data_IF_070938790477
#
_entry.id   IF_070938790477
#
_cell.length_a   1.000
_cell.length_b   1.000
_cell.length_c   1.000
_cell.angle_alpha   90.00
_cell.angle_beta   90.00
_cell.angle_gamma   90.00
#
_symmetry.space_group_name_H-M   'P 1'
#
loop_
_entity.id
_entity.type
_entity.pdbx_description
1 polymer ?
#
# COMPACT_ATOMS: atom_id res chain seq x y z
N UNK A 1 -13.93 -19.77 -25.32
CA UNK A 1 -14.60 -19.63 -23.78
C UNK A 1 -13.77 -17.89 -23.32
N UNK A 2 -14.68 -17.34 -22.63
CA UNK A 2 -13.93 -16.17 -22.25
C UNK A 2 -13.08 -16.76 -21.36
N UNK A 3 -11.65 -16.40 -20.81
CA UNK A 3 -11.02 -16.66 -20.17
C UNK A 3 -11.19 -15.41 -19.12
N UNK A 4 -11.55 -16.16 -18.00
CA UNK A 4 -12.03 -15.48 -16.58
C UNK A 4 -10.82 -14.30 -16.51
N UNK A 5 -10.92 -13.10 -16.22
CA UNK A 5 -10.39 -12.16 -15.87
C UNK A 5 -10.18 -11.62 -14.31
N UNK A 6 -9.23 -12.03 -13.81
CA UNK A 6 -9.26 -11.81 -12.07
C UNK A 6 -9.40 -10.26 -12.01
N UNK A 7 -10.06 -9.82 -11.70
CA UNK A 7 -10.42 -8.33 -10.82
C UNK A 7 -9.81 -7.95 -9.61
N UNK A 8 -10.06 -9.08 -8.86
CA UNK A 8 -9.67 -8.66 -7.15
C UNK A 8 -9.37 -10.07 -7.17
N UNK A 9 -8.31 -10.01 -6.37
CA UNK A 9 -6.90 -10.57 -5.63
C UNK A 9 -6.41 -10.24 -3.82
N UNK A 10 -6.41 -11.23 -3.32
CA UNK A 10 -6.24 -11.22 -1.55
C UNK A 10 -5.57 -11.68 -1.82
N UNK A 11 -4.34 -11.57 -0.64
CA UNK A 11 -3.56 -12.44 -0.18
C UNK A 11 -2.86 -12.14 1.14
N UNK A 12 -3.71 -12.73 1.98
CA UNK A 12 -3.82 -12.67 3.56
C UNK A 12 -3.00 -13.85 4.20
N UNK A 13 -1.99 -13.31 5.38
CA UNK A 13 -1.77 -14.60 6.61
C UNK A 13 -1.35 -15.51 6.08
N UNK A 14 -0.70 -16.18 4.58
CA UNK A 14 -0.42 -16.62 3.79
C UNK A 14 1.25 -17.39 4.73
N UNK A 15 1.17 -17.93 5.86
CA UNK A 15 2.87 -18.45 6.55
C UNK A 15 3.10 -19.46 5.38
N UNK A 16 2.77 -19.96 5.37
CA UNK A 16 3.34 -21.08 3.88
C UNK A 16 3.99 -20.32 2.81
N UNK A 17 3.51 -19.36 2.47
CA UNK A 17 4.41 -19.07 0.96
C UNK A 17 5.50 -18.05 0.88
N UNK A 18 6.83 -19.30 0.51
CA UNK A 18 7.63 -18.90 0.24
C UNK A 18 8.64 -17.64 -0.21
N UNK A 19 7.13 -17.14 -1.61
CA UNK A 19 7.90 -16.33 -2.74
C UNK A 19 6.05 -16.16 -3.09
N UNK A 20 6.09 -14.41 -3.45
CA UNK A 20 5.15 -14.33 -3.80
C UNK A 20 4.87 -14.86 -5.64
N UNK A 21 3.62 -15.25 -6.01
CA UNK A 21 3.16 -15.76 -7.27
C UNK A 21 4.02 -14.92 -8.26
N UNK A 22 5.20 -15.65 -9.45
CA UNK A 22 5.41 -14.46 -10.50
C UNK A 22 4.53 -14.17 -11.31
N UNK A 23 4.89 -12.93 -11.69
CA UNK A 23 3.68 -12.32 -12.63
C UNK A 23 2.33 -11.80 -12.14
N UNK A 24 2.75 -11.35 -10.89
CA UNK A 24 1.48 -10.47 -10.75
C UNK A 24 1.49 -9.66 -11.32
N UNK A 25 2.23 -8.72 -11.72
CA UNK A 25 2.49 -7.18 -12.56
C UNK A 25 1.74 -7.75 -14.10
N UNK A 26 1.53 -9.18 -14.76
CA UNK A 26 0.58 -9.14 -15.48
C UNK A 26 -0.71 -9.56 -15.66
N UNK A 27 -1.28 -9.29 -14.24
CA UNK A 27 -2.85 -9.54 -13.96
C UNK A 27 -3.28 -8.24 -14.62
N UNK A 28 -3.41 -8.00 -15.87
CA UNK A 28 -3.85 -6.42 -16.49
C UNK A 28 -5.34 -5.94 -15.93
N UNK A 29 -5.91 -7.20 -16.04
CA UNK A 29 -7.42 -6.68 -15.60
C UNK A 29 -7.86 -6.60 -13.98
N UNK A 30 -6.62 -7.11 -13.08
CA UNK A 30 -6.69 -6.27 -11.52
C UNK A 30 -7.11 -5.01 -11.36
N UNK A 31 -7.97 -5.08 -10.76
CA UNK A 31 -8.36 -3.59 -10.12
C UNK A 31 -8.41 -3.53 -8.55
N UNK A 32 -8.58 -4.42 -7.97
CA UNK A 32 -8.18 -4.36 -6.63
C UNK A 32 -7.21 -5.57 -6.22
N UNK A 33 -6.30 -5.07 -4.94
CA UNK A 33 -5.12 -5.44 -4.25
C UNK A 33 -5.41 -5.45 -3.25
N UNK A 34 -5.45 -6.85 -2.27
CA UNK A 34 -5.52 -7.23 -0.57
C UNK A 34 -3.85 -7.69 -0.59
N UNK A 35 -3.23 -6.82 -0.11
CA UNK A 35 -2.06 -8.20 0.27
C UNK A 35 -1.39 -7.16 1.95
N UNK A 36 -1.71 -8.74 2.68
CA UNK A 36 -0.83 -8.33 4.21
C UNK A 36 -0.91 -9.61 5.36
N UNK A 37 -0.62 -9.53 5.90
CA UNK A 37 -0.05 -10.40 6.75
C UNK A 37 1.30 -11.05 6.88
N UNK A 38 1.85 -11.76 7.31
CA UNK A 38 3.11 -12.89 7.54
C UNK A 38 3.28 -13.26 5.81
N UNK A 39 3.68 -12.30 5.10
CA UNK A 39 4.06 -12.48 3.50
C UNK A 39 5.48 -12.38 3.16
N UNK A 40 6.04 -13.04 2.24
CA UNK A 40 7.56 -13.07 1.74
C UNK A 40 7.46 -11.53 1.31
N UNK A 41 8.92 -11.16 0.52
CA UNK A 41 8.83 -10.11 0.04
C UNK A 41 8.29 -9.64 -1.07
N UNK A 42 8.09 -8.71 -1.99
CA UNK A 42 7.38 -8.59 -3.15
C UNK A 42 8.55 -9.21 -3.96
N UNK A 43 7.98 -9.32 -5.90
CA UNK A 43 8.79 -10.32 -6.92
C UNK A 43 8.98 -8.30 -7.19
N UNK A 44 10.72 -8.80 -7.92
CA UNK A 44 11.14 -8.01 -8.85
C UNK A 44 10.37 -6.42 -9.64
N UNK A 45 9.75 -7.18 -10.31
CA UNK A 45 8.45 -6.36 -11.49
C UNK A 45 7.60 -6.15 -10.25
N UNK A 46 7.08 -6.26 -9.19
CA UNK A 46 6.13 -5.59 -8.22
C UNK A 46 4.66 -6.02 -8.38
N UNK A 47 4.06 -4.92 -8.08
CA UNK A 47 2.08 -4.84 -8.40
C UNK A 47 2.47 -4.38 -9.26
N UNK A 48 0.40 -5.28 -10.15
CA UNK A 48 0.32 -4.36 -11.21
C UNK A 48 -0.32 -2.78 -11.02
N UNK A 49 0.13 -1.93 -11.88
CA UNK A 49 -0.40 -1.18 -12.18
C UNK A 49 -1.11 -0.67 -12.27
N UNK A 50 -2.18 -0.97 -12.70
CA UNK A 50 -3.99 -1.05 -12.82
C UNK A 50 -4.93 -1.29 -12.31
N UNK A 51 -4.57 -0.94 -10.58
CA UNK A 51 -5.37 -1.08 -9.97
C UNK A 51 -6.17 0.39 -9.46
N UNK A 52 -7.06 0.11 -8.99
CA UNK A 52 -8.20 1.06 -8.52
C UNK A 52 -8.40 1.46 -6.70
N UNK A 53 -7.87 0.06 -6.33
CA UNK A 53 -7.77 -0.29 -4.85
C UNK A 53 -6.51 -1.06 -4.79
N UNK A 54 -5.68 -0.15 -3.74
CA UNK A 54 -4.96 -0.98 -3.19
C UNK A 54 -4.67 -0.92 -1.48
N UNK A 55 -4.68 -2.32 -0.83
CA UNK A 55 -4.73 -2.42 0.09
C UNK A 55 -3.38 -3.31 0.71
N UNK A 56 -2.20 -2.52 1.50
CA UNK A 56 -1.00 -2.68 1.61
C UNK A 56 -1.50 -3.07 3.37
N UNK A 57 -1.46 -4.30 4.24
CA UNK A 57 -0.63 -4.46 5.49
C UNK A 57 -0.03 -5.01 5.78
N UNK A 58 1.56 -4.29 5.84
CA UNK A 58 2.96 -4.59 5.12
C UNK A 58 3.26 -4.85 6.69
N UNK A 59 4.30 -5.95 6.28
CA UNK A 59 5.33 -6.14 7.56
C UNK A 59 6.42 -5.73 6.48
N UNK A 60 7.61 -5.58 8.12
CA UNK A 60 9.35 -5.35 7.51
C UNK A 60 9.62 -6.42 6.16
N UNK A 61 9.21 -6.75 5.24
CA UNK A 61 10.01 -7.50 4.15
C UNK A 61 9.04 -6.89 3.20
N UNK A 62 7.72 -6.57 3.00
CA UNK A 62 6.96 -5.90 2.08
C UNK A 62 7.46 -4.70 1.76
N UNK A 63 7.87 -4.14 3.49
CA UNK A 63 8.52 -2.17 3.29
C UNK A 63 9.39 -2.05 2.45
N UNK A 64 10.63 -3.11 3.27
CA UNK A 64 11.91 -3.49 2.46
C UNK A 64 11.59 -3.66 1.22
N UNK A 65 11.05 -4.08 0.41
CA UNK A 65 10.87 -4.33 -0.88
C UNK A 65 10.74 -3.70 -1.26
N UNK A 66 9.49 -2.49 -0.94
CA UNK A 66 8.45 -1.40 -1.96
C UNK A 66 9.54 -0.61 -1.76
N UNK A 67 10.87 0.12 -1.08
CA UNK A 67 11.63 0.69 -0.67
C UNK A 67 12.78 0.73 -1.73
N UNK A 68 13.64 -0.31 -1.39
CA UNK A 68 14.79 -1.06 -2.06
C UNK A 68 14.35 -0.97 -3.32
N UNK A 69 13.32 -1.52 -4.16
CA UNK A 69 12.96 -1.46 -5.44
C UNK A 69 12.60 -0.33 -6.09
N UNK A 70 12.32 0.45 -5.10
CA UNK A 70 12.33 1.92 -5.46
C UNK A 70 11.03 2.55 -6.66
N UNK A 71 10.08 1.35 -6.42
CA UNK A 71 9.03 1.84 -7.59
C UNK A 71 7.80 2.04 -6.68
N UNK A 72 7.45 3.50 -6.39
CA UNK A 72 6.58 4.19 -5.14
C UNK A 72 5.25 4.28 -6.50
N UNK A 73 4.68 5.02 -5.16
CA UNK A 73 2.87 4.92 -5.41
C UNK A 73 2.66 5.64 -6.69
N UNK A 74 3.33 6.61 -6.83
CA UNK A 74 3.08 7.03 -8.32
C UNK A 74 2.84 6.28 -9.61
N UNK A 75 3.20 5.19 -9.99
CA UNK A 75 3.35 4.63 -11.06
C UNK A 75 1.50 3.80 -10.88
N UNK A 76 0.90 3.90 -9.73
CA UNK A 76 -0.51 3.48 -9.90
C UNK A 76 -1.36 4.56 -10.58
N UNK A 77 -0.93 4.90 -11.47
CA UNK A 77 -1.62 5.79 -12.13
C UNK A 77 -3.17 6.02 -11.64
N UNK A 78 -3.81 4.35 -12.13
CA UNK A 78 -5.45 4.22 -12.21
C UNK A 78 -5.73 3.96 -10.51
N UNK A 79 -5.57 4.92 -9.58
CA UNK A 79 -5.27 3.90 -7.73
C UNK A 79 -5.97 5.39 -7.92
N UNK A 80 -7.78 4.60 -7.23
CA UNK A 80 -8.00 5.60 -6.11
C UNK A 80 -8.62 5.34 -5.03
N UNK A 81 -7.91 4.62 -4.24
CA UNK A 81 -8.43 4.03 -3.04
C UNK A 81 -6.83 3.28 -2.73
N UNK A 82 -6.24 3.84 -1.03
CA UNK A 82 -5.09 3.39 -0.79
C UNK A 82 -5.23 2.98 0.53
N UNK A 83 -5.13 2.12 0.81
CA UNK A 83 -5.00 1.91 2.42
C UNK A 83 -3.15 1.44 2.61
N UNK A 84 -3.15 1.61 4.03
CA UNK A 84 -1.57 1.30 4.07
C UNK A 84 -1.34 1.03 5.82
N UNK A 85 -1.44 -0.68 5.91
CA UNK A 85 -1.55 -0.50 7.32
C UNK A 85 -0.36 -1.43 8.12
N UNK A 86 0.18 -2.13 9.14
CA UNK A 86 0.95 -3.30 9.67
C UNK A 86 2.10 -2.81 9.83
N UNK A 87 2.63 -1.05 9.79
CA UNK A 87 4.05 -0.45 10.27
C UNK A 87 4.50 -0.95 11.68
N UNK A 88 4.91 -2.20 11.86
CA UNK A 88 4.97 -2.40 13.03
C UNK A 88 6.12 -1.43 13.95
N UNK A 89 6.40 -1.40 15.01
CA UNK A 89 7.03 -0.68 16.18
C UNK A 89 8.19 -1.11 16.01
N UNK A 90 9.05 -2.37 15.42
CA UNK A 90 10.22 -2.72 15.19
C UNK A 90 11.06 -2.14 14.06
N UNK A 91 9.70 -0.94 13.08
CA UNK A 91 11.02 -0.41 12.25
C UNK A 91 11.34 0.76 12.97
N UNK A 92 11.80 1.24 14.33
CA UNK A 92 12.20 1.64 14.68
C UNK A 92 13.83 1.63 14.29
N UNK A 93 14.03 -0.14 13.81
CA UNK A 93 15.25 -0.27 13.56
C UNK A 93 15.23 -0.31 11.59
N UNK A 94 14.19 0.56 11.14
CA UNK A 94 14.38 0.78 9.48
C UNK A 94 14.53 2.20 9.36
N UNK A 95 15.72 2.09 8.33
CA UNK A 95 16.35 3.64 8.29
C UNK A 95 15.43 4.98 8.46
N UNK A 96 15.03 5.79 9.11
CA UNK A 96 14.44 6.88 9.62
C UNK A 96 14.41 7.64 7.77
N UNK A 97 15.84 8.18 7.69
CA UNK A 97 15.86 8.14 6.08
C UNK A 97 15.16 7.66 5.04
N UNK A 98 14.63 6.52 4.91
CA UNK A 98 13.63 6.08 4.12
C UNK A 98 12.32 6.86 3.86
N UNK A 99 11.99 7.30 2.70
CA UNK A 99 10.93 7.96 1.85
C UNK A 99 9.74 6.96 2.06
N UNK A 100 9.20 6.88 2.86
CA UNK A 100 7.53 6.28 2.94
C UNK A 100 6.89 6.53 1.64
N UNK A 101 6.94 7.33 1.34
CA UNK A 101 6.35 8.03 -0.28
C UNK A 101 7.83 8.30 -0.85
N UNK A 102 8.00 7.82 -1.97
CA UNK A 102 9.02 8.31 -2.72
C UNK A 102 9.17 9.79 -2.98
N UNK A 103 10.20 10.40 -3.85
CA UNK A 103 10.33 11.99 -4.36
C UNK A 103 9.08 11.84 -5.24
N UNK A 104 8.90 11.30 -6.11
CA UNK A 104 7.38 11.61 -7.16
C UNK A 104 6.04 11.47 -5.89
N UNK A 105 6.19 11.34 -4.67
CA UNK A 105 4.94 11.10 -4.00
C UNK A 105 3.35 10.04 -4.11
N UNK A 106 2.59 10.20 -4.24
CA UNK A 106 1.65 9.44 -4.21
C UNK A 106 0.82 10.00 -5.58
N UNK A 107 -0.35 8.98 -6.45
CA UNK A 107 -0.70 9.11 -7.81
C UNK A 107 -1.61 10.23 -7.50
N UNK A 108 -1.80 11.07 -8.17
CA UNK A 108 -2.81 12.23 -8.52
C UNK A 108 -4.67 11.72 -8.60
N UNK A 109 -4.46 10.82 -9.31
CA UNK A 109 -5.89 9.68 -8.97
C UNK A 109 -6.42 9.66 -7.46
N UNK A 110 -5.56 9.23 -6.93
CA UNK A 110 -5.92 8.56 -5.52
C UNK A 110 -7.05 10.08 -5.27
N UNK A 111 -7.94 9.49 -4.60
CA UNK A 111 -9.46 10.00 -3.81
C UNK A 111 -9.22 9.68 -2.13
N UNK A 112 -8.83 8.61 -1.99
CA UNK A 112 -9.03 8.22 -0.72
C UNK A 112 -7.74 7.76 -0.32
N UNK A 113 -6.73 8.09 0.91
CA UNK A 113 -5.71 7.60 1.60
C UNK A 113 -6.19 7.38 2.99
N UNK A 114 -6.14 5.88 3.63
CA UNK A 114 -6.07 5.82 4.90
C UNK A 114 -4.67 5.20 5.63
N UNK A 115 -4.23 5.78 6.50
CA UNK A 115 -2.93 5.07 7.10
C UNK A 115 -3.39 4.34 8.37
N UNK A 116 -3.47 3.00 8.92
CA UNK A 116 -3.90 2.78 10.53
C UNK A 116 -2.45 1.99 10.94
N UNK A 117 -2.70 2.38 11.92
CA UNK A 117 -1.32 1.43 13.36
C UNK A 117 -0.01 1.72 12.31
N UNK A 118 0.45 2.91 11.79
CA UNK A 118 1.22 3.32 11.17
C UNK A 118 2.39 4.55 12.13
N UNK A 119 2.62 4.76 13.24
CA UNK A 119 2.85 5.63 13.64
C UNK A 119 3.99 6.91 13.34
N UNK A 120 5.23 6.63 12.67
CA UNK A 120 5.79 7.01 12.33
C UNK A 120 5.76 7.75 10.81
N UNK A 121 4.33 7.50 9.99
CA UNK A 121 4.15 7.57 8.99
C UNK A 121 3.19 8.52 9.44
N UNK A 122 2.58 8.28 9.82
CA UNK A 122 1.30 9.21 10.69
C UNK A 122 1.81 10.43 11.40
N UNK A 123 2.89 10.68 11.73
CA UNK A 123 3.72 11.28 12.06
C UNK A 123 4.16 12.50 11.02
N UNK A 124 5.58 11.78 10.30
CA UNK A 124 5.14 12.53 9.06
C UNK A 124 3.99 13.53 7.95
N UNK A 125 2.96 12.71 8.16
CA UNK A 125 1.66 12.97 7.39
C UNK A 125 1.07 14.02 8.16
N UNK A 126 1.08 14.34 9.56
CA UNK A 126 0.78 15.39 10.09
C UNK A 126 0.49 16.65 9.92
N UNK A 127 -0.81 17.37 9.58
CA UNK A 127 -1.32 18.27 9.31
C UNK A 127 -0.75 19.83 9.45
N UNK A 128 0.31 19.73 10.98
CA UNK A 128 0.71 20.55 11.65
C UNK A 128 2.36 20.35 11.36
N UNK A 129 2.69 20.83 10.34
CA UNK A 129 4.20 20.29 10.10
C UNK A 129 4.87 18.79 9.59
N UNK A 130 3.91 18.17 9.16
CA UNK A 130 4.66 16.50 8.54
C UNK A 130 5.26 16.81 7.20
N UNK A 131 6.06 16.47 7.41
CA UNK A 131 7.16 16.41 6.26
C UNK A 131 6.25 15.92 4.59
N UNK A 132 5.25 15.11 4.95
CA UNK A 132 4.48 14.57 3.61
C UNK A 132 3.12 15.14 3.58
N UNK A 133 3.28 16.39 4.07
CA UNK A 133 1.68 16.85 4.27
C UNK A 133 1.46 17.87 3.05
N UNK A 134 2.13 18.33 2.55
CA UNK A 134 1.59 18.91 0.64
C UNK A 134 1.83 17.81 0.03
N UNK A 135 2.16 16.47 0.11
CA UNK A 135 1.74 15.30 -0.99
C UNK A 135 0.42 14.72 -0.65
N UNK A 136 -0.27 15.10 0.43
CA UNK A 136 -1.76 14.41 0.63
C UNK A 136 -2.65 15.95 0.43
N UNK A 137 -2.44 17.12 0.20
CA UNK A 137 -3.02 18.20 -0.04
C UNK A 137 -4.11 18.25 -1.25
N UNK A 138 -4.05 17.23 -2.62
CA UNK A 138 -4.75 17.27 -3.27
C UNK A 138 -5.66 15.89 -3.09
N UNK A 139 -5.58 14.78 -2.18
CA UNK A 139 -6.37 14.02 -1.51
C UNK A 139 -7.55 14.52 -1.19
N UNK A 140 -8.88 14.21 -1.62
CA UNK A 140 -10.61 14.64 -1.09
C UNK A 140 -10.36 13.68 0.75
N UNK A 141 -9.50 12.84 0.60
CA UNK A 141 -10.43 11.92 1.64
C UNK A 141 -9.35 11.16 2.57
N UNK A 142 -8.61 11.82 3.39
CA UNK A 142 -7.27 11.39 4.21
C UNK A 142 -7.89 10.79 5.44
N UNK A 143 -8.01 9.61 5.95
CA UNK A 143 -7.83 9.22 7.54
C UNK A 143 -6.75 8.94 7.84
N UNK A 144 -5.94 9.60 9.14
CA UNK A 144 -5.12 8.38 9.68
C UNK A 144 -4.95 8.39 11.15
N UNK A 145 -4.58 7.44 11.75
CA UNK A 145 -4.85 6.75 13.19
C UNK A 145 -4.00 5.82 13.66
N UNK A 146 -3.49 6.01 14.97
CA UNK A 146 -2.77 4.70 15.21
C UNK A 146 -3.39 3.64 15.94
N UNK A 147 -5.08 3.46 15.72
CA UNK A 147 -5.90 2.04 16.38
C UNK A 147 -6.13 1.62 14.65
N UNK A 148 -5.84 -0.13 15.21
CA UNK A 148 -6.72 -0.99 13.98
C UNK A 148 -8.04 -0.56 14.01
N UNK A 149 -9.16 0.43 13.96
CA UNK A 149 -10.33 0.37 13.38
C UNK A 149 -10.80 -0.29 12.51
N UNK A 150 -10.62 -1.79 12.10
CA UNK A 150 -11.29 -2.63 11.70
C UNK A 150 -12.83 -2.43 11.29
N UNK A 151 -13.81 -1.28 10.94
CA UNK A 151 -15.14 -1.67 10.82
C UNK A 151 -15.02 -2.25 9.39
N UNK A 152 -15.60 -3.23 9.28
CA UNK A 152 -15.66 -4.34 7.57
C UNK A 152 -16.64 -3.98 7.14
N UNK A 153 -17.56 -2.36 7.36
CA UNK A 153 -18.69 -1.81 6.56
C UNK A 153 -17.93 -1.25 5.75
N UNK A 154 -17.25 -0.95 4.69
CA UNK A 154 -16.92 -0.35 3.16
C UNK A 154 -16.42 -1.11 2.63
N UNK A 155 -17.19 -2.69 1.87
CA UNK A 155 -17.30 -3.45 0.76
C UNK A 155 -18.81 -2.91 0.15
N UNK A 156 -19.30 -2.40 -0.28
CA UNK A 156 -20.50 -2.24 -0.74
C UNK A 156 -21.17 -1.06 -0.95
N UNK A 157 -20.70 -0.37 -1.94
CA UNK A 157 -21.83 0.46 -3.11
C UNK A 157 -21.00 0.66 -4.51
#
# INVERSE_FOLDING_TARGET
>A
MPCAKLTRLEIYDCKRLEALPKGLHNLTSLQELKIGGELPSLEEDGLPTNLHSLWIDGNKKIWKSMIERGRGFHRFSSLRHLTISGCDDDMVSFPPELKYFPEKGLPSSLLQLWIWGCPLIAEKCRKDGGQYWDLLTHIPSVSIANIWDFDDSTADD
#
